data_IF_003943134406
#
_entry.id   IF_003943134406
#
_cell.length_a   1.000
_cell.length_b   1.000
_cell.length_c   1.000
_cell.angle_alpha   90.00
_cell.angle_beta   90.00
_cell.angle_gamma   90.00
#
_symmetry.space_group_name_H-M   'P 1'
#
loop_
_entity.id
_entity.type
_entity.pdbx_description
1 polymer ?
#
# COMPACT_ATOMS: atom_id res chain seq x y z
N UNK A 1 -18.68 7.29 -1.08
CA UNK A 1 -17.73 7.10 -2.20
C UNK A 1 -16.65 6.88 -1.51
N UNK A 2 -15.52 6.07 -2.04
CA UNK A 2 -14.09 5.83 -1.61
C UNK A 2 -13.06 7.00 -1.55
N UNK A 3 -12.94 7.55 -0.60
CA UNK A 3 -12.41 9.02 -0.60
C UNK A 3 -10.93 8.89 -1.42
N UNK A 4 -10.49 10.00 -1.63
CA UNK A 4 -9.21 10.12 -2.41
C UNK A 4 -8.02 10.44 -0.83
N UNK A 5 -7.22 10.28 -0.88
CA UNK A 5 -6.68 10.64 0.69
C UNK A 5 -5.29 11.71 -0.08
N UNK A 6 -5.50 13.12 0.20
CA UNK A 6 -4.89 14.05 0.00
C UNK A 6 -4.82 14.72 -1.63
N UNK A 7 -4.42 15.34 -1.81
CA UNK A 7 -4.53 15.93 -3.38
C UNK A 7 -3.51 15.14 -4.27
N UNK A 8 -4.53 14.84 -5.82
CA UNK A 8 -4.32 14.35 -6.65
C UNK A 8 -3.96 14.97 -8.07
N UNK A 9 -3.13 15.40 -8.86
CA UNK A 9 -3.10 15.77 -9.72
C UNK A 9 -4.43 15.07 -11.18
N UNK A 10 -4.89 16.01 -11.91
CA UNK A 10 -5.87 15.35 -12.61
C UNK A 10 -4.97 14.88 -14.04
N UNK A 11 -3.85 15.41 -14.15
CA UNK A 11 -2.97 14.90 -14.88
C UNK A 11 -2.37 13.45 -14.10
N UNK A 12 -2.05 13.36 -13.59
CA UNK A 12 -1.64 12.15 -12.87
C UNK A 12 -2.74 11.04 -12.68
N UNK A 13 -3.73 11.33 -12.47
CA UNK A 13 -5.02 10.58 -12.75
C UNK A 13 -5.82 10.45 -14.50
N UNK A 14 -4.50 10.89 -15.38
CA UNK A 14 -5.09 10.95 -16.54
C UNK A 14 -4.13 9.52 -17.01
N UNK A 15 -3.09 9.75 -16.56
CA UNK A 15 -1.87 9.09 -16.75
C UNK A 15 -1.60 7.69 -15.82
N UNK A 16 -2.75 7.45 -14.93
CA UNK A 16 -3.39 6.52 -14.70
C UNK A 16 -3.49 5.32 -15.57
N UNK A 17 -3.75 3.91 -15.66
CA UNK A 17 -4.49 3.32 -16.64
C UNK A 17 -5.42 3.47 -16.45
N UNK A 18 -6.46 4.20 -16.47
CA UNK A 18 -8.16 4.11 -16.59
C UNK A 18 -8.92 3.08 -17.27
N UNK A 19 -7.99 2.59 -18.62
CA UNK A 19 -8.60 1.48 -18.74
C UNK A 19 -9.07 0.38 -17.88
N UNK A 20 -8.18 -0.28 -16.92
CA UNK A 20 -7.71 -1.09 -16.24
C UNK A 20 -8.43 -0.93 -15.06
N UNK A 21 -8.40 0.40 -14.29
CA UNK A 21 -8.96 0.83 -12.53
C UNK A 21 -10.87 0.51 -12.90
N UNK A 22 -10.91 0.06 -11.93
CA UNK A 22 -12.47 -0.15 -11.50
C UNK A 22 -13.09 1.19 -11.37
N UNK A 23 -14.29 1.31 -11.51
CA UNK A 23 -15.04 2.48 -10.78
C UNK A 23 -14.85 2.76 -8.95
N UNK A 24 -15.27 3.82 -8.24
CA UNK A 24 -14.40 3.76 -6.81
C UNK A 24 -15.51 2.92 -6.42
N UNK A 25 -17.05 3.01 -6.86
CA UNK A 25 -17.90 2.17 -5.90
C UNK A 25 -17.39 0.33 -6.08
N UNK A 26 -17.42 -0.33 -7.52
CA UNK A 26 -16.68 -1.57 -7.33
C UNK A 26 -15.56 -1.70 -6.60
N UNK A 27 -14.72 -0.80 -6.05
CA UNK A 27 -13.86 -1.35 -5.06
C UNK A 27 -14.46 -1.89 -3.71
N UNK A 28 -15.25 -0.99 -3.46
CA UNK A 28 -16.42 -1.23 -2.09
C UNK A 28 -17.16 -2.93 -2.15
N UNK A 29 -16.78 -3.22 -3.09
CA UNK A 29 -17.13 -4.62 -3.57
C UNK A 29 -16.09 -6.06 -3.05
N UNK A 30 -14.94 -5.34 -3.24
CA UNK A 30 -13.81 -6.09 -2.92
C UNK A 30 -14.03 -6.61 -1.50
N UNK A 31 -13.88 -8.30 -1.00
CA UNK A 31 -13.71 -8.69 0.10
C UNK A 31 -12.83 -8.46 1.32
N UNK A 32 -13.37 -7.62 2.76
CA UNK A 32 -11.96 -7.75 3.21
C UNK A 32 -11.76 -8.53 3.65
N UNK A 33 -11.55 -9.92 3.34
CA UNK A 33 -10.96 -11.13 4.05
C UNK A 33 -9.57 -10.80 2.92
N UNK A 34 -9.97 -10.29 1.51
CA UNK A 34 -9.00 -10.58 0.58
C UNK A 34 -7.80 -9.36 0.83
N UNK A 35 -8.35 -7.88 1.65
CA UNK A 35 -7.85 -7.19 1.83
C UNK A 35 -6.56 -7.18 3.22
N UNK A 36 -7.90 -8.17 4.14
CA UNK A 36 -6.46 -8.59 5.39
C UNK A 36 -5.63 -9.33 4.51
N UNK A 37 -5.99 -10.36 3.94
CA UNK A 37 -4.67 -11.31 3.10
C UNK A 37 -3.48 -10.16 2.82
N UNK A 38 -3.98 -9.19 1.75
CA UNK A 38 -2.81 -8.60 1.19
C UNK A 38 -2.23 -7.54 2.35
N UNK A 39 -2.84 -7.34 3.69
CA UNK A 39 -2.37 -6.64 4.31
C UNK A 39 -1.25 -6.93 5.05
N UNK A 40 -1.61 -8.10 5.38
CA UNK A 40 -0.76 -9.55 6.35
C UNK A 40 0.34 -9.66 4.99
N UNK A 41 0.54 -10.26 3.96
CA UNK A 41 1.32 -10.36 2.86
C UNK A 41 2.50 -8.92 3.01
N UNK A 42 2.08 -7.80 3.19
CA UNK A 42 2.85 -6.41 3.07
C UNK A 42 3.57 -6.86 4.01
N UNK A 43 2.96 -7.45 5.30
CA UNK A 43 3.57 -7.59 6.69
C UNK A 43 4.56 -8.20 7.11
N UNK A 44 4.40 -9.20 6.08
CA UNK A 44 5.32 -10.37 5.79
C UNK A 44 6.67 -9.67 6.24
N UNK A 45 7.87 -10.72 7.18
CA UNK A 45 8.67 -10.19 7.42
C UNK A 45 9.98 -10.97 7.10
N UNK A 46 10.43 -11.37 5.95
CA UNK A 46 10.96 -12.26 5.55
C UNK A 46 11.22 -12.09 4.41
N UNK A 47 12.41 -12.21 3.93
CA UNK A 47 13.02 -11.40 2.58
C UNK A 47 12.40 -11.19 1.10
N UNK A 48 11.32 -11.63 1.13
CA UNK A 48 10.52 -11.55 0.16
C UNK A 48 8.81 -10.92 0.61
N UNK A 49 9.30 -9.77 1.27
CA UNK A 49 7.47 -8.92 1.74
C UNK A 49 7.48 -8.06 1.16
N UNK A 50 6.41 -7.07 1.14
CA UNK A 50 6.08 -5.28 0.68
C UNK A 50 6.61 -4.63 2.05
N UNK A 51 6.79 -3.48 1.07
CA UNK A 51 6.88 -2.26 1.93
C UNK A 51 6.46 -0.94 1.19
N UNK A 52 6.43 -0.19 1.92
CA UNK A 52 6.20 1.35 1.57
C UNK A 52 7.04 2.34 1.28
N UNK A 53 7.81 2.36 0.11
CA UNK A 53 8.68 3.26 -0.02
C UNK A 53 8.82 4.66 -0.18
N UNK A 54 9.39 5.62 0.71
CA UNK A 54 9.31 6.88 0.60
C UNK A 54 10.78 7.36 0.18
N UNK A 55 11.16 7.64 -1.25
CA UNK A 55 12.36 8.02 -1.57
C UNK A 55 12.40 9.75 -2.30
N UNK A 56 13.77 10.22 -2.00
CA UNK A 56 14.15 11.62 -2.77
C UNK A 56 14.67 11.08 -4.03
N UNK A 57 13.87 12.12 -5.03
CA UNK A 57 14.00 12.48 -6.00
C UNK A 57 15.91 13.04 -6.23
N UNK A 58 16.11 13.07 -7.36
CA UNK A 58 17.51 13.61 -7.94
C UNK A 58 17.47 15.20 -7.27
N UNK A 59 15.87 15.54 -7.87
CA UNK A 59 15.29 17.27 -7.89
C UNK A 59 14.84 17.37 -6.35
N UNK A 60 14.94 16.72 -5.41
CA UNK A 60 14.78 16.62 -3.83
C UNK A 60 13.39 16.56 -3.88
N UNK A 61 12.62 16.07 -4.97
CA UNK A 61 11.23 15.32 -4.39
C UNK A 61 10.71 14.35 -4.14
N UNK A 62 9.74 14.03 -3.39
CA UNK A 62 9.20 12.58 -2.55
C UNK A 62 8.79 12.05 -3.73
N UNK A 63 9.07 10.91 -3.74
CA UNK A 63 8.57 9.66 -4.60
C UNK A 63 7.91 8.37 -3.77
N UNK A 64 6.81 8.12 -3.39
CA UNK A 64 5.80 7.18 -2.55
C UNK A 64 5.39 5.76 -3.42
N UNK A 65 6.02 4.53 -2.85
CA UNK A 65 5.50 3.64 -4.55
C UNK A 65 5.12 2.35 -3.04
N UNK A 66 4.41 1.46 -3.06
CA UNK A 66 4.24 -0.05 -2.26
C UNK A 66 4.89 -1.18 -3.36
N UNK A 67 6.10 -1.72 -2.92
CA UNK A 67 6.42 -2.89 -3.63
C UNK A 67 6.49 -4.13 -2.59
N UNK A 68 5.73 -5.14 -3.39
CA UNK A 68 5.64 -6.21 -3.39
C UNK A 68 6.60 -7.44 -4.02
N UNK A 69 7.61 -8.05 -3.20
CA UNK A 69 8.40 -8.44 -3.96
C UNK A 69 8.22 -10.33 -3.51
N UNK A 70 8.22 -11.39 -4.89
CA UNK A 70 8.35 -12.44 -4.25
C UNK A 70 8.99 -13.31 -5.11
N UNK A 71 9.35 -14.48 -4.64
CA UNK A 71 10.06 -15.45 -6.25
C UNK A 71 9.00 -15.46 -6.79
N UNK A 72 10.25 -15.59 -8.12
CA UNK A 72 9.29 -15.56 -9.70
C UNK A 72 8.63 -17.45 -9.66
N UNK A 73 8.56 -17.76 -8.99
CA UNK A 73 7.97 -19.42 -8.88
C UNK A 73 6.45 -18.64 -8.01
N UNK A 74 6.17 -17.65 -7.37
CA UNK A 74 4.95 -16.96 -6.56
C UNK A 74 4.44 -15.93 -7.88
N UNK A 75 4.76 -15.83 -8.40
CA UNK A 75 4.44 -15.07 -9.75
C UNK A 75 2.76 -14.82 -10.26
N UNK A 76 1.68 -15.89 -9.87
CA UNK A 76 0.88 -16.28 -9.96
C UNK A 76 0.09 -15.19 -8.74
N UNK A 77 0.74 -15.58 -7.32
CA UNK A 77 0.10 -14.76 -6.24
C UNK A 77 -0.34 -13.22 -6.82
N UNK A 78 1.26 -12.72 -7.41
CA UNK A 78 1.04 -10.99 -8.11
C UNK A 78 0.13 -10.65 -9.05
N UNK A 79 -0.57 -11.73 -9.94
CA UNK A 79 -1.22 -11.36 -10.75
C UNK A 79 -2.04 -11.68 -10.63
N UNK A 80 -2.34 -12.70 -9.23
CA UNK A 80 -4.07 -12.62 -8.76
C UNK A 80 -4.11 -11.30 -7.85
N UNK A 81 -3.63 -10.78 -7.33
CA UNK A 81 -3.92 -9.03 -6.69
C UNK A 81 -4.04 -8.32 -6.89
N UNK A 82 -3.24 -8.25 -8.34
CA UNK A 82 -3.24 -7.34 -10.01
C UNK A 82 -4.88 -7.57 -10.35
N UNK A 83 -5.55 -8.73 -10.79
CA UNK A 83 -6.13 -9.12 -11.18
C UNK A 83 -7.06 -8.65 -10.16
N UNK A 84 -7.53 -8.17 -8.81
CA UNK A 84 -8.40 -7.97 -8.46
C UNK A 84 -8.41 -6.44 -7.76
N UNK A 85 -7.71 -6.25 -7.79
CA UNK A 85 -7.25 -4.87 -7.80
C UNK A 85 -7.28 -3.46 -8.76
N UNK A 86 -6.68 -4.55 -9.77
CA UNK A 86 -6.78 -3.65 -10.94
C UNK A 86 -5.91 -2.83 -11.10
N UNK A 87 -5.09 -2.60 -10.36
CA UNK A 87 -3.66 -1.48 -10.38
C UNK A 87 -2.35 -2.24 -10.42
N UNK A 88 -1.08 -1.23 -10.49
CA UNK A 88 0.17 -1.63 -10.14
C UNK A 88 0.96 -2.02 -11.24
N UNK A 89 1.78 -2.45 -11.33
CA UNK A 89 2.50 -2.93 -12.77
C UNK A 89 3.55 -4.13 -12.10
N UNK A 90 3.79 -5.37 -12.80
CA UNK A 90 4.39 -6.29 -12.60
C UNK A 90 5.23 -5.80 -13.58
N UNK A 91 6.65 -6.04 -12.57
CA UNK A 91 8.08 -6.21 -13.20
C UNK A 91 8.27 -7.42 -13.15
N UNK A 92 9.28 -8.04 -13.53
CA UNK A 92 9.85 -9.50 -13.51
C UNK A 92 11.54 -9.81 -13.72
N UNK A 93 12.48 -10.08 -12.77
CA UNK A 93 13.32 -10.03 -12.76
C UNK A 93 14.22 -11.48 -12.66
N UNK A 94 14.92 -11.68 -13.69
CA UNK A 94 15.30 -13.45 -14.22
C UNK A 94 17.14 -13.55 -14.03
N UNK A 95 17.20 -12.66 -12.86
CA UNK A 95 18.59 -13.25 -12.11
C UNK A 95 18.76 -14.75 -11.82
N UNK A 96 19.83 -14.73 -12.47
CA UNK A 96 20.95 -16.17 -12.27
C UNK A 96 20.56 -16.68 -11.06
N UNK A 97 20.74 -15.94 -9.75
CA UNK A 97 20.91 -16.61 -8.71
C UNK A 97 19.41 -16.03 -7.89
N UNK A 98 18.50 -15.26 -7.96
CA UNK A 98 17.33 -15.21 -7.80
C UNK A 98 16.68 -14.72 -8.13
N UNK A 99 15.96 -15.09 -9.26
CA UNK A 99 14.98 -15.06 -9.42
C UNK A 99 13.39 -14.25 -8.96
N UNK A 100 12.74 -13.40 -9.10
CA UNK A 100 11.91 -12.12 -8.58
C UNK A 100 11.29 -11.77 -9.34
N UNK A 101 9.86 -11.86 -8.94
CA UNK A 101 9.11 -10.97 -9.35
C UNK A 101 8.67 -9.89 -8.41
N UNK A 102 7.81 -8.80 -9.29
CA UNK A 102 7.32 -7.24 -8.16
C UNK A 102 6.01 -7.11 -8.65
N UNK A 103 5.45 -6.22 -7.72
CA UNK A 103 3.89 -5.87 -7.75
C UNK A 103 4.16 -3.88 -7.05
N UNK A 104 4.61 -3.29 -8.08
CA UNK A 104 4.01 -1.79 -8.02
C UNK A 104 3.42 -1.21 -7.41
N UNK A 105 2.82 -0.56 -6.59
CA UNK A 105 1.70 0.34 -6.89
C UNK A 105 2.25 1.35 -6.79
N UNK A 106 2.27 2.98 -7.67
CA UNK A 106 2.16 3.83 -6.98
C UNK A 106 1.48 4.77 -6.26
N UNK A 107 1.91 5.80 -6.13
CA UNK A 107 1.52 7.28 -5.35
C UNK A 107 0.00 7.64 -5.55
N UNK A 108 -0.42 7.66 -6.93
CA UNK A 108 -1.29 7.81 -7.65
C UNK A 108 -2.49 6.47 -6.71
N UNK A 109 -2.00 5.78 -7.43
CA UNK A 109 -3.01 4.53 -7.12
C UNK A 109 -3.23 3.79 -5.38
N UNK A 110 -2.20 4.55 -4.94
CA UNK A 110 -2.27 4.20 -3.57
C UNK A 110 -2.82 5.11 -2.90
N UNK A 111 -2.84 6.74 -3.61
CA UNK A 111 -3.92 8.05 -2.86
C UNK A 111 -5.51 7.25 -3.08
N UNK A 112 -5.47 6.90 -4.54
CA UNK A 112 -7.37 6.58 -5.17
C UNK A 112 -7.53 5.29 -4.65
N UNK A 113 -7.25 4.04 -4.73
CA UNK A 113 -7.46 2.69 -3.79
C UNK A 113 -6.75 2.16 -3.05
N UNK A 114 -5.79 1.77 -2.92
CA UNK A 114 -5.33 1.19 -1.76
C UNK A 114 -5.56 1.62 -0.57
N UNK A 115 -4.98 2.68 -0.01
CA UNK A 115 -5.25 3.21 1.41
C UNK A 115 -6.41 3.72 1.71
N UNK A 116 -7.27 4.43 0.40
CA UNK A 116 -8.72 4.24 1.06
C UNK A 116 -9.57 2.89 1.54
N UNK A 117 -9.09 1.78 1.04
CA UNK A 117 -9.67 0.61 0.93
C UNK A 117 -8.97 0.21 2.59
N UNK A 118 -8.05 0.58 2.78
CA UNK A 118 -7.83 -0.13 4.06
C UNK A 118 -8.13 0.64 5.36
N UNK A 119 -8.22 2.07 5.40
CA UNK A 119 -8.94 2.96 6.10
C UNK A 119 -10.60 3.06 6.16
N UNK A 120 -11.22 2.00 5.18
CA UNK A 120 -12.46 2.10 5.01
C UNK A 120 -13.11 0.71 5.94
N UNK A 121 -11.92 -0.36 5.63
CA UNK A 121 -12.53 -1.83 6.36
C UNK A 121 -11.37 -1.96 7.45
N UNK A 122 -11.34 -0.53 8.09
CA UNK A 122 -9.95 -0.74 9.46
C UNK A 122 -9.25 -1.27 9.37
N UNK A 123 -8.36 -2.28 8.36
CA UNK A 123 -6.99 -2.85 7.91
C UNK A 123 -5.88 -2.03 8.32
N UNK A 124 -5.43 -2.43 9.15
CA UNK A 124 -3.69 -1.86 9.76
C UNK A 124 -2.70 -3.28 9.66
N UNK A 125 -1.68 -2.28 9.51
CA UNK A 125 -0.52 -3.00 9.66
C UNK A 125 0.25 -3.47 11.09
N UNK A 126 0.47 -4.70 11.50
CA UNK A 126 0.98 -5.32 12.70
C UNK A 126 2.14 -5.72 12.89
N UNK A 127 2.99 -5.18 12.05
CA UNK A 127 4.65 -4.67 12.43
C UNK A 127 4.65 -3.13 12.39
N UNK A 128 5.54 -3.00 13.64
CA UNK A 128 6.10 -1.53 13.92
C UNK A 128 7.04 -1.01 12.66
N UNK A 129 7.46 -1.82 11.56
CA UNK A 129 7.83 -1.44 10.59
C UNK A 129 7.00 -1.02 9.33
N UNK A 130 6.17 -1.71 9.14
CA UNK A 130 5.05 -1.28 8.12
C UNK A 130 4.02 -0.44 8.45
N UNK A 131 3.83 -0.31 9.81
CA UNK A 131 3.42 0.78 10.61
C UNK A 131 3.74 2.20 10.20
N UNK A 132 4.84 2.35 10.74
CA UNK A 132 5.99 3.29 10.60
C UNK A 132 5.67 3.83 9.04
N UNK A 133 5.70 2.83 7.83
CA UNK A 133 6.15 3.38 6.28
C UNK A 133 4.87 4.24 5.96
N UNK A 134 3.41 3.08 6.49
CA UNK A 134 2.25 3.62 6.46
C UNK A 134 2.45 4.83 7.04
N UNK A 135 2.13 5.36 8.18
CA UNK A 135 1.87 6.38 8.65
C UNK A 135 2.63 7.68 8.47
N UNK A 136 4.08 7.57 8.18
CA UNK A 136 4.48 8.53 7.20
C UNK A 136 4.40 8.78 5.96
N UNK A 137 3.42 7.71 5.15
CA UNK A 137 2.95 7.70 3.70
C UNK A 137 1.74 8.78 3.83
N UNK A 138 1.13 8.56 4.75
CA UNK A 138 -0.35 9.24 5.05
C UNK A 138 -0.14 10.46 5.67
N UNK A 139 0.72 11.09 6.06
CA UNK A 139 1.37 12.17 6.78
C UNK A 139 1.62 12.74 5.61
N UNK A 140 2.56 12.71 4.38
CA UNK A 140 3.27 13.15 3.46
C UNK A 140 2.17 13.59 2.22
N UNK A 141 1.10 12.05 2.50
CA UNK A 141 0.00 12.87 1.48
C UNK A 141 -1.20 13.50 2.17
N UNK A 142 -1.62 13.24 3.34
CA UNK A 142 -2.83 14.11 3.74
C UNK A 142 -2.28 15.68 3.87
N UNK A 143 -0.88 15.81 4.04
CA UNK A 143 -0.17 17.03 4.01
C UNK A 143 0.22 18.07 2.84
N UNK A 144 0.24 17.09 1.42
CA UNK A 144 0.64 17.32 0.44
C UNK A 144 2.11 17.69 0.43
N UNK A 145 2.72 17.30 1.24
CA UNK A 145 4.16 17.02 1.24
C UNK A 145 4.87 16.77 -0.18
N UNK A 146 5.56 17.84 -0.79
CA UNK A 146 6.51 17.45 -2.37
C UNK A 146 7.69 17.58 -1.68
N UNK A 147 8.19 17.96 -1.25
CA UNK A 147 10.11 18.10 -1.14
C UNK A 147 10.47 17.63 0.34
N UNK A 148 11.10 16.47 -0.08
CA UNK A 148 11.81 15.22 0.62
C UNK A 148 12.17 15.79 2.11
N UNK A 149 13.18 17.23 2.24
CA UNK A 149 13.56 17.81 3.17
C UNK A 149 12.43 18.19 4.61
N UNK A 150 11.12 18.59 3.76
CA UNK A 150 10.03 18.97 4.45
C UNK A 150 9.40 17.74 5.32
N UNK A 151 9.69 16.54 5.50
CA UNK A 151 9.18 15.16 5.71
C UNK A 151 10.04 15.62 7.52
N UNK A 152 9.00 15.72 8.41
CA UNK A 152 9.47 15.92 9.72
C UNK A 152 10.32 14.52 10.36
N UNK A 153 10.76 14.70 11.48
CA UNK A 153 11.89 13.39 12.29
C UNK A 153 10.74 12.30 12.64
N UNK A 154 11.06 10.97 13.05
CA UNK A 154 9.96 9.67 13.20
C UNK A 154 9.13 10.25 14.15
N UNK A 155 10.18 10.93 15.13
CA UNK A 155 9.10 11.35 16.40
C UNK A 155 7.84 11.87 16.32
N UNK A 156 7.71 12.64 15.51
CA UNK A 156 6.93 13.42 15.11
C UNK A 156 5.34 13.61 14.26
N UNK A 157 5.60 11.74 13.91
CA UNK A 157 4.73 11.14 12.94
C UNK A 157 3.68 10.37 13.50
N UNK A 158 2.40 11.55 14.07
CA UNK A 158 1.48 10.78 14.29
C UNK A 158 0.91 9.09 14.07
N UNK A 159 0.60 8.50 14.73
CA UNK A 159 -0.41 7.17 13.89
C UNK A 159 -1.72 7.17 13.07
N UNK A 160 -2.14 6.61 12.18
CA UNK A 160 -2.89 5.87 11.51
C UNK A 160 -3.86 5.75 12.66
N UNK A 161 -3.51 4.56 12.79
CA UNK A 161 -4.20 3.50 13.54
C UNK A 161 -4.43 3.51 14.91
N UNK A 162 -4.63 3.25 15.89
CA UNK A 162 -4.59 2.85 17.18
C UNK A 162 -4.77 1.03 17.21
N UNK A 163 -3.25 0.47 17.77
CA UNK A 163 -3.37 -0.83 17.71
C UNK A 163 -4.63 -1.57 18.83
N UNK A 164 -4.78 -3.08 19.02
CA UNK A 164 -5.23 -3.10 19.91
C UNK A 164 -4.21 -3.44 21.25
N UNK A 165 -4.72 -3.10 22.33
CA UNK A 165 -3.79 -3.53 23.54
C UNK A 165 -3.87 -4.63 23.93
N UNK A 166 -4.55 -5.40 24.17
CA UNK A 166 -4.84 -7.28 24.25
C UNK A 166 -4.97 -7.97 23.41
N UNK A 167 -4.16 -9.38 23.57
CA UNK A 167 -4.45 -10.72 22.74
C UNK A 167 -6.15 -10.82 22.47
N UNK A 168 -6.30 -10.32 23.50
CA UNK A 168 -8.07 -10.79 23.20
C UNK A 168 -8.65 -9.79 22.08
N UNK A 169 -8.51 -9.03 22.21
CA UNK A 169 -8.98 -7.07 21.08
C UNK A 169 -8.05 -7.82 19.66
N UNK A 170 -6.52 -8.51 19.51
CA UNK A 170 -6.77 -9.13 18.44
C UNK A 170 -7.65 -10.22 18.03
N UNK A 171 -8.06 -10.99 18.65
CA UNK A 171 -8.64 -12.16 18.21
C UNK A 171 -10.24 -11.54 18.07
N UNK A 172 -10.69 -10.55 18.44
CA UNK A 172 -11.83 -9.94 17.93
C UNK A 172 -12.43 -8.61 16.62
N UNK A 173 -10.69 -8.83 16.23
CA UNK A 173 -11.37 -7.91 15.32
C UNK A 173 -11.67 -8.74 14.12
N UNK A 174 -12.90 -7.42 13.42
CA UNK A 174 -14.07 -7.83 12.69
C UNK A 174 -12.95 -8.42 10.96
N UNK A 175 -11.66 -8.23 10.47
CA UNK A 175 -11.36 -8.98 9.18
C UNK A 175 -10.28 -10.59 9.60
N UNK A 176 -10.30 -10.81 10.88
CA UNK A 176 -9.92 -12.56 11.53
C UNK A 176 -11.68 -13.12 11.54
N UNK A 177 -12.95 -12.43 11.55
CA UNK A 177 -13.81 -12.83 11.82
C UNK A 177 -14.82 -13.74 10.23
N UNK A 178 -14.78 -14.62 9.72
CA UNK A 178 -15.21 -15.58 8.62
C UNK A 178 -16.12 -15.19 8.94
#
# INVERSE_FOLDING_TARGET
>A
MLPTIGTVSVHALKKGNKKIRLDKKEYLSIPPSFLAFLAGLIDGSSEGGGYIQVTRTTKGFITIKLVISLHLEDISTLEYIRSVLKIGKLTIYRDLRSPCCKLIINRTDLQEVLFPLLIHHGIFFLTETRKAQFDLAMLILKNDKKVYDQIPAREDIPATFELPKTASDYANLAFFKN
#
